data_IF_243397361567
#
_entry.id   IF_243397361567
#
_cell.length_a   1.000
_cell.length_b   1.000
_cell.length_c   1.000
_cell.angle_alpha   90.00
_cell.angle_beta   90.00
_cell.angle_gamma   90.00
#
_symmetry.space_group_name_H-M   'P 1'
#
loop_
_entity.id
_entity.type
_entity.pdbx_description
1 polymer ?
#
# COMPACT_ATOMS: atom_id res chain seq x y z
N UNK A 1 16.53 6.68 26.83
CA UNK A 1 17.42 7.59 25.34
C UNK A 1 18.39 6.86 25.22
N UNK A 2 18.89 5.75 26.08
CA UNK A 2 19.72 4.59 25.68
C UNK A 2 19.15 3.43 24.88
N UNK A 3 18.46 3.07 25.02
CA UNK A 3 17.74 2.27 23.67
C UNK A 3 17.32 2.42 22.52
N UNK A 4 17.20 3.52 22.08
CA UNK A 4 17.09 4.19 20.68
C UNK A 4 18.16 3.67 19.80
N UNK A 5 19.55 4.51 20.72
CA UNK A 5 20.72 4.31 20.24
C UNK A 5 21.24 2.55 19.65
N UNK A 6 20.85 2.22 20.45
CA UNK A 6 21.30 0.24 20.87
C UNK A 6 20.42 -0.40 19.24
N UNK A 7 18.94 -0.25 19.43
CA UNK A 7 18.15 -0.24 18.37
C UNK A 7 18.70 0.03 16.62
N UNK A 8 19.62 1.41 16.87
CA UNK A 8 19.91 2.01 15.72
C UNK A 8 20.64 1.24 15.25
N UNK A 9 21.85 0.50 15.84
CA UNK A 9 23.00 0.11 15.74
C UNK A 9 22.48 -1.25 14.78
N UNK A 10 21.93 -1.88 15.69
CA UNK A 10 21.28 -3.11 15.34
C UNK A 10 20.38 -3.23 13.78
N UNK A 11 19.54 -1.87 13.73
CA UNK A 11 19.22 -1.74 12.29
C UNK A 11 20.23 -1.24 11.28
N UNK A 12 21.28 -0.73 11.25
CA UNK A 12 22.46 -0.22 10.52
C UNK A 12 23.27 -1.59 10.43
N UNK A 13 23.49 -2.35 11.29
CA UNK A 13 23.93 -3.81 11.38
C UNK A 13 23.19 -4.74 10.38
N UNK A 14 22.16 -4.88 10.58
CA UNK A 14 20.71 -5.30 9.90
C UNK A 14 20.69 -4.99 8.27
N UNK A 15 20.58 -3.87 8.06
CA UNK A 15 20.99 -2.85 6.28
C UNK A 15 22.61 -3.45 5.94
N UNK A 16 23.43 -3.58 6.68
CA UNK A 16 24.58 -4.20 5.69
C UNK A 16 24.65 -5.20 5.87
N UNK A 17 23.93 -6.33 6.20
CA UNK A 17 23.72 -7.38 6.30
C UNK A 17 23.28 -8.02 4.93
N UNK A 18 22.02 -7.24 4.82
CA UNK A 18 20.80 -7.59 4.13
C UNK A 18 21.51 -6.97 2.38
N UNK A 19 22.06 -5.76 2.65
CA UNK A 19 23.09 -5.36 1.55
C UNK A 19 24.13 -6.33 0.61
N UNK A 20 24.87 -7.18 1.60
CA UNK A 20 24.95 -8.23 1.45
C UNK A 20 25.23 -9.35 0.99
N UNK A 21 23.67 -9.63 0.95
CA UNK A 21 22.70 -10.92 0.50
C UNK A 21 23.10 -10.83 -1.20
N UNK A 22 23.55 -12.28 -1.94
CA UNK A 22 23.20 -12.44 -2.87
C UNK A 22 22.14 -12.63 -3.43
N UNK A 23 20.94 -12.21 -3.35
CA UNK A 23 19.42 -12.38 -3.81
C UNK A 23 19.64 -10.89 -3.74
N UNK A 24 18.76 -10.22 -4.95
CA UNK A 24 17.80 -8.81 -5.13
C UNK A 24 16.77 -8.61 -4.31
N UNK A 25 16.42 -9.53 -3.35
CA UNK A 25 15.13 -9.07 -2.85
C UNK A 25 15.44 -8.41 -1.31
N UNK A 26 16.63 -9.61 -0.79
CA UNK A 26 16.62 -8.41 0.57
C UNK A 26 17.14 -7.10 0.18
N UNK A 27 18.46 -7.14 -0.40
CA UNK A 27 18.70 -5.46 -0.77
C UNK A 27 17.51 -4.49 -1.19
N UNK A 28 16.51 -5.07 -2.06
CA UNK A 28 15.53 -3.82 -2.59
C UNK A 28 15.02 -3.90 -0.98
N UNK A 29 14.47 -4.48 0.17
CA UNK A 29 13.68 -4.49 1.59
C UNK A 29 15.01 -3.58 2.49
N UNK A 30 15.82 -3.73 2.52
CA UNK A 30 16.77 -2.97 3.30
C UNK A 30 16.94 -1.13 2.34
N UNK A 31 16.66 -1.45 1.35
CA UNK A 31 17.27 0.07 0.53
C UNK A 31 15.73 0.96 0.63
N UNK A 32 14.80 -0.10 0.34
CA UNK A 32 13.32 0.55 -0.01
C UNK A 32 13.21 1.56 1.63
N UNK A 33 12.08 2.79 1.40
CA UNK A 33 11.74 3.69 2.12
C UNK A 33 10.51 3.90 1.48
N UNK A 34 9.74 4.58 3.00
CA UNK A 34 8.49 5.31 2.24
C UNK A 34 8.44 6.98 2.10
N UNK A 35 7.93 7.10 0.52
CA UNK A 35 8.29 8.43 -0.11
C UNK A 35 7.45 9.23 0.65
N UNK A 36 7.46 10.31 1.18
CA UNK A 36 6.45 11.24 1.19
C UNK A 36 5.93 12.09 0.24
N UNK A 37 6.60 12.53 -0.96
CA UNK A 37 7.33 13.03 -1.83
C UNK A 37 7.47 12.88 -3.05
N UNK A 38 7.17 12.94 -4.11
CA UNK A 38 8.02 12.77 -5.27
C UNK A 38 8.13 14.27 -6.10
N UNK A 39 8.79 14.10 -7.29
CA UNK A 39 8.79 15.21 -8.29
C UNK A 39 7.85 14.51 -9.10
N UNK A 40 7.94 15.78 -10.10
CA UNK A 40 6.55 15.26 -11.35
C UNK A 40 6.96 14.66 -12.16
N UNK A 41 8.32 13.90 -12.06
CA UNK A 41 8.93 13.30 -13.10
C UNK A 41 7.53 11.66 -13.65
N UNK A 42 7.12 11.96 -14.93
CA UNK A 42 6.12 10.69 -14.80
C UNK A 42 6.84 9.25 -14.62
N UNK A 43 6.07 8.62 -14.28
CA UNK A 43 6.27 6.95 -15.00
C UNK A 43 6.62 6.25 -16.17
N UNK A 44 7.60 5.87 -16.72
CA UNK A 44 7.82 5.23 -17.80
C UNK A 44 6.65 4.59 -18.16
N UNK A 45 5.80 4.08 -19.38
CA UNK A 45 4.66 3.62 -19.59
C UNK A 45 5.19 1.86 -19.32
N UNK A 46 6.64 1.49 -19.96
CA UNK A 46 6.81 0.25 -19.50
C UNK A 46 7.17 0.14 -18.17
N UNK A 47 7.33 0.67 -17.33
CA UNK A 47 7.75 0.63 -16.00
C UNK A 47 6.17 0.15 -15.06
N UNK A 48 5.27 1.49 -16.03
CA UNK A 48 3.69 0.95 -15.63
C UNK A 48 3.35 -0.32 -15.50
N UNK A 49 3.59 -0.79 -17.37
CA UNK A 49 3.26 -1.78 -17.32
C UNK A 49 4.12 -3.17 -16.59
N UNK A 50 4.79 -3.43 -15.85
CA UNK A 50 5.43 -4.01 -15.50
C UNK A 50 4.77 -4.02 -13.98
N UNK A 51 5.14 -3.24 -13.22
CA UNK A 51 4.23 -2.84 -12.38
C UNK A 51 2.22 -3.23 -12.10
N UNK A 52 2.11 -3.23 -12.78
CA UNK A 52 0.61 -3.76 -12.90
C UNK A 52 0.28 -5.41 -13.80
N UNK A 53 1.50 -5.64 -14.16
CA UNK A 53 1.85 -7.11 -14.46
C UNK A 53 2.38 -7.80 -13.10
N UNK A 54 3.22 -7.16 -12.76
CA UNK A 54 3.19 -8.14 -10.88
C UNK A 54 2.41 -8.45 -10.30
N UNK A 55 1.25 -7.25 -10.07
CA UNK A 55 0.31 -7.19 -9.10
C UNK A 55 -0.79 -8.40 -9.63
N UNK A 56 -0.94 -9.10 -10.74
CA UNK A 56 -1.62 -9.82 -11.66
C UNK A 56 -1.09 -10.99 -11.53
N UNK A 57 -0.29 -11.32 -11.23
CA UNK A 57 0.95 -12.71 -10.46
C UNK A 57 0.68 -13.11 -9.01
N UNK A 58 -0.43 -11.76 -8.05
CA UNK A 58 -0.05 -12.12 -6.82
C UNK A 58 -1.09 -13.43 -6.60
N UNK A 59 -0.68 -14.46 -5.75
CA UNK A 59 -1.35 -15.93 -5.13
C UNK A 59 -2.43 -15.37 -4.42
N UNK A 60 -3.96 -15.77 -5.23
CA UNK A 60 -4.89 -15.85 -4.78
C UNK A 60 -5.75 -16.88 -4.00
N UNK A 61 -6.35 -16.76 -3.00
CA UNK A 61 -6.81 -18.36 -2.76
C UNK A 61 -8.19 -18.85 -3.79
N UNK A 62 -8.21 -20.03 -4.16
CA UNK A 62 -8.65 -20.68 -5.10
C UNK A 62 -8.64 -19.96 -6.23
N UNK A 63 -7.47 -19.17 -6.95
CA UNK A 63 -7.59 -18.48 -7.79
C UNK A 63 -8.17 -17.35 -8.02
N UNK A 64 -9.02 -16.78 -7.40
CA UNK A 64 -10.08 -15.88 -7.09
C UNK A 64 -9.42 -14.47 -6.63
N UNK A 65 -9.41 -12.84 -7.25
CA UNK A 65 -9.30 -12.34 -7.09
C UNK A 65 -10.20 -11.54 -6.39
N UNK A 66 -9.77 -10.61 -5.19
CA UNK A 66 -10.95 -10.51 -4.37
C UNK A 66 -10.66 -8.86 -4.69
N UNK A 67 -10.33 -8.27 -5.51
CA UNK A 67 -9.98 -7.00 -5.28
C UNK A 67 -9.65 -6.24 -7.07
N UNK A 68 -9.90 -5.24 -6.97
CA UNK A 68 -9.43 -3.94 -8.63
C UNK A 68 -8.42 -3.12 -7.93
N UNK A 69 -7.82 -2.64 -9.04
CA UNK A 69 -6.57 -1.57 -8.85
C UNK A 69 -6.95 -0.29 -9.57
N UNK A 70 -7.16 0.65 -8.82
CA UNK A 70 -7.03 2.12 -10.29
C UNK A 70 -5.73 2.61 -10.01
N UNK A 71 -5.22 2.51 -11.53
CA UNK A 71 -3.86 3.41 -11.46
C UNK A 71 -4.25 4.67 -12.04
N UNK A 72 -3.72 5.31 -10.84
CA UNK A 72 -4.43 7.35 -11.08
C UNK A 72 -2.56 7.65 -11.70
N UNK A 73 -2.70 8.31 -12.85
CA UNK A 73 -1.40 8.87 -13.82
C UNK A 73 -1.56 10.19 -13.51
N UNK A 74 -0.56 11.07 -14.36
CA UNK A 74 -1.00 12.56 -15.02
C UNK A 74 -1.37 13.01 -15.97
N UNK A 75 -2.53 12.05 -16.46
CA UNK A 75 -3.67 12.85 -17.65
C UNK A 75 -4.33 13.94 -16.55
N UNK A 76 -4.96 14.64 -17.12
CA UNK A 76 -5.89 15.43 -16.75
C UNK A 76 -6.79 15.10 -15.61
N UNK A 77 -7.63 14.24 -16.04
CA UNK A 77 -8.65 13.32 -15.29
C UNK A 77 -7.77 12.81 -14.11
N UNK A 78 -6.69 12.01 -14.23
CA UNK A 78 -6.04 11.62 -12.72
C UNK A 78 -5.28 12.89 -11.74
N UNK A 79 -5.01 14.07 -12.46
CA UNK A 79 -4.58 14.87 -11.37
C UNK A 79 -5.41 15.53 -10.56
N UNK A 80 -6.54 15.69 -11.44
CA UNK A 80 -8.07 16.16 -10.66
C UNK A 80 -8.84 14.94 -9.66
N UNK A 81 -8.98 13.60 -9.94
CA UNK A 81 -9.12 12.71 -9.00
C UNK A 81 -7.50 12.58 -8.32
N UNK A 82 -7.00 12.79 -8.52
CA UNK A 82 -6.05 12.46 -7.32
C UNK A 82 -5.82 14.10 -6.48
N UNK A 83 -5.63 15.16 -6.56
CA UNK A 83 -6.44 16.60 -5.78
C UNK A 83 -7.42 15.96 -4.79
N UNK A 84 -8.71 15.64 -5.97
CA UNK A 84 -10.07 14.85 -4.45
C UNK A 84 -9.38 14.32 -3.38
N UNK A 85 -9.02 12.82 -4.43
CA UNK A 85 -8.55 12.02 -3.35
C UNK A 85 -7.40 12.54 -2.25
N UNK A 86 -6.45 13.66 -2.60
CA UNK A 86 -6.10 14.33 -1.37
C UNK A 86 -6.58 15.20 0.03
N UNK A 87 -7.51 15.29 -0.94
CA UNK A 87 -8.73 16.68 0.25
C UNK A 87 -9.33 15.82 1.01
N UNK A 88 -10.09 14.60 0.07
CA UNK A 88 -11.58 13.79 1.23
C UNK A 88 -11.10 12.80 1.45
N UNK A 89 -10.43 12.25 1.12
CA UNK A 89 -9.71 11.16 1.49
C UNK A 89 -8.21 10.98 2.21
N UNK A 90 -7.36 11.35 1.26
CA UNK A 90 -6.46 10.58 2.38
C UNK A 90 -5.98 11.95 3.20
N UNK A 91 -7.00 12.48 3.97
CA UNK A 91 -6.92 13.51 4.91
C UNK A 91 -7.10 12.79 6.11
N UNK A 92 -6.64 12.37 6.96
CA UNK A 92 -6.74 11.47 8.37
C UNK A 92 -5.92 12.41 9.19
N UNK A 93 -6.64 13.24 10.34
CA UNK A 93 -6.27 13.69 11.27
C UNK A 93 -6.87 12.81 12.47
N UNK A 94 -6.20 11.70 13.23
CA UNK A 94 -6.41 11.48 14.78
C UNK A 94 -6.61 12.99 15.07
N UNK A 95 -7.40 12.95 16.21
CA UNK A 95 -8.00 14.27 16.69
C UNK A 95 -6.41 14.97 17.64
N UNK A 96 -6.01 14.10 17.82
CA UNK A 96 -4.58 14.49 19.05
C UNK A 96 -3.55 14.66 17.70
N UNK A 97 -3.31 14.30 16.62
CA UNK A 97 -2.33 14.72 15.70
C UNK A 97 -2.43 15.99 15.09
N UNK A 98 -3.98 16.16 15.03
CA UNK A 98 -4.70 17.70 14.66
C UNK A 98 -4.14 19.24 15.32
N UNK A 99 -4.07 18.75 16.89
CA UNK A 99 -3.93 19.75 17.93
C UNK A 99 -2.29 19.42 17.62
N UNK A 100 -1.68 18.79 17.57
CA UNK A 100 -0.20 18.66 17.98
C UNK A 100 0.52 19.41 16.37
N UNK A 101 -0.03 18.99 15.35
CA UNK A 101 0.87 19.00 13.74
C UNK A 101 0.00 19.88 13.07
N UNK A 102 -1.33 20.09 13.52
CA UNK A 102 -2.05 20.61 12.69
C UNK A 102 -3.21 19.57 11.29
N UNK A 103 -3.19 20.42 10.14
CA UNK A 103 -3.66 19.10 9.24
C UNK A 103 -3.37 18.16 8.83
N UNK A 104 -3.18 17.30 8.96
CA UNK A 104 -2.00 15.82 8.56
C UNK A 104 -2.69 15.40 6.95
N UNK A 105 -1.71 15.71 6.52
CA UNK A 105 -2.51 15.21 4.91
C UNK A 105 -1.29 14.06 4.44
N UNK A 106 -1.60 13.13 3.44
CA UNK A 106 -0.82 12.29 3.05
C UNK A 106 -0.48 12.98 1.58
N UNK A 107 0.68 13.34 1.09
CA UNK A 107 1.01 13.94 0.15
C UNK A 107 1.49 13.19 -0.72
N UNK A 108 1.70 11.66 -0.56
CA UNK A 108 2.18 10.46 -1.26
C UNK A 108 1.31 10.11 -2.08
N UNK A 109 -0.19 10.46 -2.00
CA UNK A 109 -1.59 10.05 -3.43
C UNK A 109 -1.58 11.25 -4.40
N UNK A 110 -0.36 12.15 -4.41
CA UNK A 110 0.50 13.25 -5.51
C UNK A 110 1.44 12.89 -6.25
N UNK A 111 1.76 11.54 -5.96
CA UNK A 111 2.93 10.79 -6.58
C UNK A 111 2.58 10.51 -8.40
N UNK A 112 3.59 10.47 -9.19
CA UNK A 112 3.16 10.62 -10.56
C UNK A 112 2.06 9.27 -10.76
N UNK A 113 2.46 8.53 -9.75
CA UNK A 113 1.49 7.15 -10.45
C UNK A 113 0.63 6.92 -9.25
N UNK A 114 -0.58 6.29 -8.90
CA UNK A 114 -1.27 6.20 -7.81
C UNK A 114 -1.99 5.08 -7.95
N UNK A 115 -1.73 3.95 -7.45
CA UNK A 115 -2.46 2.74 -7.24
C UNK A 115 -3.26 2.97 -6.00
N UNK A 116 -4.97 2.65 -6.37
CA UNK A 116 -5.78 2.64 -4.96
C UNK A 116 -6.33 1.32 -5.66
N UNK A 117 -5.73 0.58 -4.23
CA UNK A 117 -6.67 -0.82 -3.98
C UNK A 117 -8.06 -1.16 -3.07
N UNK A 118 -8.90 -1.86 -4.10
CA UNK A 118 -10.50 -1.58 -3.63
C UNK A 118 -10.85 -3.10 -3.29
N UNK A 119 -11.74 -3.58 -2.26
CA UNK A 119 -12.17 -4.44 -1.96
C UNK A 119 -13.19 -5.08 -3.08
N UNK A 120 -12.98 -6.31 -3.72
CA UNK A 120 -14.20 -6.00 -5.27
C UNK A 120 -14.49 -7.57 -4.94
N UNK A 121 -15.87 -7.57 -5.17
CA UNK A 121 -16.91 -9.08 -5.18
C UNK A 121 -17.12 -9.15 -6.85
N UNK A 122 -16.15 -10.21 -7.17
CA UNK A 122 -16.74 -10.81 -8.49
C UNK A 122 -17.75 -11.79 -8.55
N UNK A 123 -18.81 -11.45 -9.29
CA UNK A 123 -19.76 -12.30 -9.66
C UNK A 123 -19.62 -13.29 -10.42
N UNK A 124 -20.61 -14.25 -10.62
CA UNK A 124 -21.16 -15.36 -12.09
C UNK A 124 -20.77 -14.58 -13.33
N UNK A 125 -20.98 -13.60 -13.18
CA UNK A 125 -21.28 -12.49 -14.62
C UNK A 125 -19.71 -12.33 -14.87
N UNK A 126 -18.74 -11.99 -13.83
CA UNK A 126 -17.45 -12.41 -14.24
C UNK A 126 -16.42 -13.17 -14.60
N UNK A 127 -16.91 -14.57 -14.81
CA UNK A 127 -17.07 -15.73 -15.64
C UNK A 127 -16.50 -16.63 -14.19
N UNK A 128 -16.49 -16.18 -12.55
CA UNK A 128 -15.85 -16.77 -11.53
C UNK A 128 -17.06 -18.25 -11.42
N UNK A 129 -17.34 -19.47 -12.33
CA UNK A 129 -17.71 -20.07 -12.01
C UNK A 129 -17.83 -21.30 -10.97
N UNK A 130 -18.61 -21.47 -10.00
CA UNK A 130 -18.24 -22.59 -8.76
C UNK A 130 -17.36 -21.85 -7.54
N UNK A 131 -17.26 -21.08 -7.28
CA UNK A 131 -16.41 -20.05 -6.40
C UNK A 131 -17.85 -19.66 -5.32
N UNK A 132 -18.26 -20.57 -4.16
CA UNK A 132 -19.41 -19.70 -3.84
C UNK A 132 -18.46 -18.75 -2.64
N UNK A 133 -18.88 -17.24 -2.91
CA UNK A 133 -17.94 -16.38 -2.48
C UNK A 133 -18.37 -15.75 -1.42
N UNK A 134 -19.92 -16.40 -1.13
CA UNK A 134 -19.56 -16.47 0.17
C UNK A 134 -19.76 -17.47 1.04
N UNK A 135 -18.46 -17.34 1.06
CA UNK A 135 -17.35 -18.27 2.30
C UNK A 135 -17.78 -17.93 3.60
N UNK A 136 -19.32 -18.60 4.17
CA UNK A 136 -19.65 -18.72 5.38
C UNK A 136 -18.52 -19.32 5.90
N UNK A 137 -18.15 -18.90 6.73
CA UNK A 137 -17.26 -19.39 8.31
C UNK A 137 -17.99 -20.12 8.86
N UNK A 138 -18.51 -22.11 9.01
CA UNK A 138 -19.12 -21.90 9.34
C UNK A 138 -18.01 -22.82 11.32
N UNK A 139 -17.96 -22.35 12.05
CA UNK A 139 -17.80 -22.24 13.28
C UNK A 139 -18.88 -22.77 14.00
N UNK A 140 -18.92 -24.34 14.64
CA UNK A 140 -19.14 -24.97 15.49
C UNK A 140 -20.84 -25.27 14.83
N UNK A 141 -20.93 -25.69 13.48
CA UNK A 141 -21.98 -25.97 12.84
C UNK A 141 -23.23 -24.46 12.31
N UNK A 142 -22.34 -23.42 12.92
CA UNK A 142 -23.57 -22.35 12.75
C UNK A 142 -22.59 -21.21 11.57
N UNK A 143 -23.48 -20.61 10.64
CA UNK A 143 -22.80 -19.86 9.75
C UNK A 143 -22.61 -18.36 10.04
N UNK A 144 -21.18 -18.30 10.45
CA UNK A 144 -21.11 -16.50 10.80
C UNK A 144 -21.11 -15.48 9.91
N UNK A 145 -22.59 -14.98 9.92
CA UNK A 145 -22.67 -14.27 9.04
C UNK A 145 -21.91 -12.74 8.74
N UNK A 146 -20.98 -12.54 9.88
CA UNK A 146 -20.04 -11.83 9.88
C UNK A 146 -18.90 -11.77 9.43
N UNK A 147 -19.15 -13.12 8.68
CA UNK A 147 -17.76 -13.07 7.29
C UNK A 147 -17.99 -12.01 6.17
N UNK A 148 -17.64 -11.47 6.36
CA UNK A 148 -17.85 -10.41 4.94
C UNK A 148 -17.15 -10.40 3.72
N UNK A 149 -16.62 -11.62 3.55
CA UNK A 149 -15.60 -12.12 2.34
C UNK A 149 -14.32 -11.29 2.13
N UNK A 150 -13.98 -9.95 3.33
CA UNK A 150 -12.60 -8.95 3.19
C UNK A 150 -11.66 -10.01 3.04
N UNK A 151 -11.00 -10.81 2.09
CA UNK A 151 -9.70 -11.33 2.26
C UNK A 151 -8.84 -9.74 1.86
N UNK A 152 -8.11 -9.32 2.85
CA UNK A 152 -7.40 -8.52 2.71
C UNK A 152 -6.20 -8.35 2.16
N UNK A 153 -6.12 -10.13 2.29
CA UNK A 153 -4.21 -10.50 2.47
C UNK A 153 -3.30 -10.48 0.49
N UNK A 154 -4.48 -11.24 -0.35
CA UNK A 154 -4.34 -10.76 -1.45
C UNK A 154 -4.06 -9.18 -1.52
N UNK A 155 -4.96 -8.49 -0.90
CA UNK A 155 -4.60 -7.07 -1.90
C UNK A 155 -2.96 -6.19 -1.27
N UNK A 156 -2.58 -6.80 -0.19
CA UNK A 156 -1.45 -6.78 0.39
C UNK A 156 -0.41 -7.43 0.09
N UNK A 157 -0.40 -8.62 -0.14
CA UNK A 157 0.44 -9.28 -1.19
C UNK A 157 0.79 -8.44 -2.61
N UNK A 158 -0.41 -7.96 -3.25
CA UNK A 158 -0.79 -7.53 -4.73
C UNK A 158 0.00 -6.12 -4.24
N UNK A 159 -0.04 -5.35 -3.45
CA UNK A 159 0.73 -3.90 -3.07
C UNK A 159 2.11 -4.18 -2.71
N UNK A 160 2.84 -5.15 -2.35
CA UNK A 160 4.10 -5.45 -2.05
C UNK A 160 4.87 -5.80 -3.46
N UNK A 161 3.93 -6.86 -4.31
CA UNK A 161 4.61 -7.03 -5.71
C UNK A 161 4.80 -5.34 -6.49
N UNK A 162 3.45 -4.41 -6.22
CA UNK A 162 3.96 -3.18 -7.16
C UNK A 162 4.94 -2.81 -6.53
N UNK A 163 5.07 -2.58 -5.05
CA UNK A 163 6.16 -2.29 -4.10
C UNK A 163 7.57 -2.48 -4.34
N UNK A 164 7.47 -3.72 -4.35
CA UNK A 164 9.46 -4.35 -5.07
C UNK A 164 9.38 -4.00 -6.53
N UNK A 165 8.57 -3.99 -7.46
CA UNK A 165 8.65 -4.09 -8.77
C UNK A 165 9.31 -2.47 -9.39
N UNK A 166 8.73 -1.65 -8.59
CA UNK A 166 8.88 -0.48 -8.12
C UNK A 166 10.00 0.10 -8.02
N UNK A 167 10.63 -0.41 -7.33
CA UNK A 167 11.74 0.03 -6.45
C UNK A 167 12.89 -1.00 -7.50
N UNK A 168 12.39 -2.37 -7.90
CA UNK A 168 13.15 -2.65 -8.33
C UNK A 168 14.09 -2.11 -9.66
N UNK A 169 12.73 -1.26 -10.46
CA UNK A 169 13.09 -0.13 -12.03
C UNK A 169 13.65 1.20 -11.24
N UNK A 170 14.37 1.28 -10.02
CA UNK A 170 14.76 2.90 -9.58
C UNK A 170 13.57 3.58 -9.25
N UNK A 171 12.41 3.48 -8.97
CA UNK A 171 11.16 4.39 -8.57
C UNK A 171 11.30 3.83 -6.92
N UNK A 172 10.55 5.62 -6.48
CA UNK A 172 10.15 5.17 -5.15
C UNK A 172 8.95 4.88 -4.66
N UNK A 173 8.54 4.18 -3.84
CA UNK A 173 7.13 4.25 -3.12
C UNK A 173 6.62 4.71 -1.93
N UNK A 174 5.30 4.81 -1.72
CA UNK A 174 4.69 5.29 -0.28
C UNK A 174 3.37 4.40 -0.50
N UNK A 175 3.52 3.16 0.57
CA UNK A 175 2.49 2.94 1.20
C UNK A 175 1.13 3.93 1.85
N UNK A 176 0.15 3.98 2.17
CA UNK A 176 -0.69 4.83 2.60
C UNK A 176 -1.87 4.24 2.98
N UNK A 177 -2.36 3.73 4.13
CA UNK A 177 -3.86 2.82 4.87
C UNK A 177 -4.03 4.19 5.62
N UNK A 178 -3.51 5.42 5.78
CA UNK A 178 -4.46 6.63 6.31
C UNK A 178 -5.70 7.43 5.72
N UNK A 179 -6.56 6.99 5.65
CA UNK A 179 -7.67 7.35 4.34
C UNK A 179 -9.09 7.70 5.82
N UNK A 180 -9.79 8.71 5.32
CA UNK A 180 -11.41 8.80 5.89
C UNK A 180 -12.24 7.81 5.09
N UNK A 181 -12.97 7.37 5.68
CA UNK A 181 -13.84 6.39 5.63
C UNK A 181 -15.19 7.22 4.40
N UNK A 182 -15.71 8.10 4.91
CA UNK A 182 -16.61 8.82 4.71
C UNK A 182 -16.37 9.37 3.37
N UNK A 183 -15.15 10.07 2.70
CA UNK A 183 -14.60 10.35 1.92
C UNK A 183 -14.38 9.46 0.90
N UNK A 184 -13.85 8.22 1.38
CA UNK A 184 -13.90 6.77 0.50
C UNK A 184 -15.09 6.45 -0.40
N UNK A 185 -15.78 6.68 0.68
CA UNK A 185 -17.65 6.63 0.23
C UNK A 185 -17.95 6.83 -0.98
N UNK A 186 -17.90 8.69 -0.27
CA UNK A 186 -18.27 9.49 -1.49
C UNK A 186 -17.81 9.11 -2.52
N UNK A 187 -16.19 8.73 -2.50
CA UNK A 187 -15.41 8.46 -4.08
C UNK A 187 -15.92 7.19 -5.06
N UNK A 188 -16.48 6.79 -4.53
CA UNK A 188 -17.25 5.46 -4.51
C UNK A 188 -18.58 5.33 -5.01
N UNK A 189 -19.14 7.04 -4.74
CA UNK A 189 -20.73 7.06 -4.86
C UNK A 189 -20.94 6.91 -6.36
N UNK A 190 -20.24 7.78 -6.81
CA UNK A 190 -20.00 8.12 -8.65
C UNK A 190 -19.69 7.10 -9.43
N UNK A 191 -19.67 5.84 -8.77
CA UNK A 191 -18.95 4.44 -9.41
C UNK A 191 -20.47 3.94 -10.01
N UNK A 192 -21.14 3.19 -10.73
CA UNK A 192 -22.10 2.25 -11.01
C UNK A 192 -21.71 0.91 -11.00
N UNK A 193 -20.39 0.41 -10.61
CA UNK A 193 -20.21 -0.65 -10.06
C UNK A 193 -20.37 -1.09 -8.62
N UNK A 194 -21.69 -1.68 -8.60
CA UNK A 194 -21.51 -2.04 -7.28
C UNK A 194 -20.91 -3.12 -6.61
N UNK A 195 -20.14 -4.07 -6.91
CA UNK A 195 -19.24 -4.77 -6.72
C UNK A 195 -17.88 -4.06 -5.70
N UNK A 196 -17.86 -2.81 -6.32
CA UNK A 196 -16.48 -2.50 -5.22
C UNK A 196 -17.13 -2.31 -4.22
N UNK A 197 -16.17 -2.45 -2.83
CA UNK A 197 -16.71 -2.30 -1.30
C UNK A 197 -16.33 -1.29 -0.45
N UNK A 198 -14.66 -1.67 -0.47
CA UNK A 198 -13.78 -0.93 0.71
C UNK A 198 -12.55 0.09 -0.05
N UNK A 199 -12.28 1.11 0.14
CA UNK A 199 -10.62 1.12 0.06
C UNK A 199 -9.95 0.82 0.93
N UNK A 200 -9.34 -0.28 0.19
CA UNK A 200 -8.06 -0.89 1.23
C UNK A 200 -6.69 -0.04 1.67
N UNK A 201 -5.73 0.20 0.51
CA UNK A 201 -5.34 0.80 0.56
C UNK A 201 -4.66 1.73 -0.73
N UNK A 202 -3.60 2.39 -0.22
CA UNK A 202 -2.88 3.39 -1.57
C UNK A 202 -1.74 3.12 -1.74
N UNK A 203 -0.96 2.81 -2.85
CA UNK A 203 0.48 3.28 -3.14
C UNK A 203 0.74 4.49 -4.21
N UNK A 204 1.71 5.03 -3.60
CA UNK A 204 2.33 6.07 -4.45
C UNK A 204 3.71 5.61 -4.79
N UNK A 205 3.91 6.21 -6.59
CA UNK A 205 4.96 5.30 -7.12
C UNK A 205 5.96 6.93 -8.06
N UNK A 206 6.99 6.72 -7.93
CA UNK A 206 7.41 7.67 -8.80
C UNK A 206 9.05 8.02 -8.08
N UNK A 207 9.56 9.24 -8.88
CA UNK A 207 10.99 9.57 -8.45
C UNK A 207 10.80 10.57 -7.28
N UNK A 208 11.79 10.58 -6.09
CA UNK A 208 11.70 11.09 -5.28
C UNK A 208 11.73 12.45 -5.22
N UNK A 209 11.30 13.40 -4.72
CA UNK A 209 12.03 15.12 -4.47
C UNK A 209 13.14 15.06 -3.66
N UNK A 210 13.65 16.26 -4.16
CA UNK A 210 15.40 16.34 -3.81
C UNK A 210 15.40 16.36 -2.13
N UNK A 211 13.83 17.24 -1.48
CA UNK A 211 13.81 16.92 -0.03
C UNK A 211 13.46 15.96 0.43
N UNK A 212 12.55 14.79 -0.10
CA UNK A 212 12.40 13.80 0.30
C UNK A 212 13.97 12.77 0.35
N UNK A 213 14.88 13.25 -0.54
CA UNK A 213 16.23 12.13 -0.86
C UNK A 213 17.23 12.77 0.18
N UNK A 214 16.96 13.82 0.10
CA UNK A 214 17.90 14.64 1.45
C UNK A 214 17.61 13.77 2.93
N UNK A 215 16.00 13.66 3.37
CA UNK A 215 15.85 13.19 4.34
C UNK A 215 15.54 12.39 4.69
N UNK A 216 16.27 11.29 3.39
CA UNK A 216 15.80 9.82 3.86
C UNK A 216 16.42 9.03 4.83
N UNK A 217 17.30 9.31 5.59
CA UNK A 217 17.65 8.81 7.28
C UNK A 217 16.91 8.93 8.09
N UNK A 218 16.13 9.78 8.46
CA UNK A 218 15.12 10.34 8.80
C UNK A 218 13.58 9.18 8.80
N UNK A 219 13.32 9.51 7.90
CA UNK A 219 12.17 8.72 7.50
C UNK A 219 11.93 6.78 7.83
N UNK A 220 13.47 6.54 7.28
CA UNK A 220 14.35 4.94 7.79
C UNK A 220 13.83 5.06 9.44
N UNK A 221 14.48 6.04 10.34
CA UNK A 221 14.69 6.01 11.69
C UNK A 221 13.05 6.33 11.86
N UNK A 222 12.26 6.53 11.92
CA UNK A 222 10.37 7.12 12.43
C UNK A 222 9.72 6.14 12.80
N UNK A 223 10.19 4.52 12.62
CA UNK A 223 9.73 3.61 13.59
C UNK A 223 10.16 2.91 14.54
N UNK A 224 10.80 4.19 15.62
CA UNK A 224 12.23 3.60 16.08
C UNK A 224 10.86 2.97 17.51
N UNK A 225 9.46 3.37 16.97
CA UNK A 225 8.67 2.24 18.14
C UNK A 225 8.53 1.01 18.28
N UNK A 226 8.92 0.46 16.44
CA UNK A 226 8.88 -0.83 16.01
C UNK A 226 9.56 -1.65 17.56
N UNK A 227 9.00 -1.97 18.71
CA UNK A 227 9.31 -2.72 19.44
C UNK A 227 10.29 -3.78 18.52
N UNK A 228 11.04 -3.84 18.55
CA UNK A 228 12.47 -5.08 19.01
C UNK A 228 11.12 -5.97 17.05
N UNK A 229 12.31 -5.91 16.17
CA UNK A 229 11.69 -7.07 15.04
C UNK A 229 12.40 -8.11 15.43
N UNK A 230 12.90 -8.33 16.26
CA UNK A 230 13.91 -9.22 17.33
C UNK A 230 12.70 -10.90 17.70
N UNK A 231 11.55 -10.26 17.91
CA UNK A 231 10.71 -10.73 18.80
C UNK A 231 9.76 -11.14 17.76
N UNK A 232 9.69 -11.00 16.43
CA UNK A 232 8.90 -11.38 15.09
C UNK A 232 8.88 -13.05 14.74
N UNK A 233 10.29 -13.89 15.73
CA UNK A 233 10.24 -14.83 14.92
C UNK A 233 10.74 -15.97 16.58
N UNK A 234 9.80 -17.22 16.64
CA UNK A 234 10.66 -17.97 17.35
C UNK A 234 11.07 -19.19 16.27
N UNK A 235 12.09 -19.12 16.71
CA UNK A 235 12.69 -20.72 15.86
C UNK A 235 12.34 -21.53 17.38
N UNK A 236 11.74 -22.73 16.41
CA UNK A 236 11.15 -24.01 17.34
C UNK A 236 11.95 -25.18 17.06
#
# INVERSE_FOLDING_TARGET
>A
MYMLEDYRKLWEKSIDELNQSESPIPRLLANRFTSKRFDTTPVPEKHMKEIMDSIQWTPCKGAVQTFKVWAITDSSEGKDLKQTIYKEVATTSPLKAKELLGEVTNPQVLAPLVLVFWSYRYGEEDGYIGYDLEQKEIVDGQINSNYDGHNTDPIAMAAMNAILTAESLGLNTAYCKCFNEPGAKKLLAGNKDKNYKQLELMVGIGYNSIETAQNKKCFNIGNANAKTRTDLFTVV
#
